data_IF_904877997390
#
_entry.id   IF_904877997390
#
_cell.length_a   1.000
_cell.length_b   1.000
_cell.length_c   1.000
_cell.angle_alpha   90.00
_cell.angle_beta   90.00
_cell.angle_gamma   90.00
#
_symmetry.space_group_name_H-M   'P 1'
#
loop_
_entity.id
_entity.type
_entity.pdbx_description
1 polymer ?
#
# COMPACT_ATOMS: atom_id res chain seq x y z
N UNK A 1 -0.02 1.86 7.60
CA UNK A 1 1.33 0.28 7.27
C UNK A 1 2.32 0.54 7.02
N UNK A 2 2.16 0.61 6.19
CA UNK A 2 3.89 1.51 5.19
C UNK A 2 4.32 3.14 6.00
N UNK A 3 3.54 3.41 6.49
CA UNK A 3 3.79 5.23 6.57
C UNK A 3 4.13 5.05 8.29
N UNK A 4 4.41 3.85 8.90
CA UNK A 4 5.68 3.97 9.91
C UNK A 4 6.59 3.34 9.90
N UNK A 5 6.78 2.72 8.59
CA UNK A 5 8.44 2.14 8.72
C UNK A 5 8.19 0.28 9.16
N UNK A 6 7.34 -0.33 9.07
CA UNK A 6 7.53 -2.00 9.19
C UNK A 6 6.59 -2.75 8.56
N UNK A 7 6.84 -2.89 7.43
CA UNK A 7 6.13 -3.72 6.62
C UNK A 7 6.97 -4.83 5.78
N UNK A 8 6.83 -5.74 6.83
CA UNK A 8 7.28 -7.22 6.26
C UNK A 8 6.33 -7.98 5.43
N UNK A 9 6.73 -8.16 4.27
CA UNK A 9 5.67 -9.03 3.23
C UNK A 9 4.64 -10.06 3.79
N UNK A 10 5.20 -10.62 4.55
CA UNK A 10 4.45 -11.52 5.21
C UNK A 10 3.41 -11.00 5.93
N UNK A 11 3.59 -10.14 7.05
CA UNK A 11 2.65 -9.03 7.64
C UNK A 11 1.67 -8.46 7.35
N UNK A 12 2.00 -7.99 5.66
CA UNK A 12 1.19 -7.41 4.33
C UNK A 12 -0.02 -8.31 4.71
N UNK A 13 0.97 -9.70 4.18
CA UNK A 13 0.09 -10.61 3.52
C UNK A 13 -1.34 -11.06 4.74
N UNK A 14 -0.72 -11.07 5.68
CA UNK A 14 -1.29 -11.92 7.02
C UNK A 14 -2.95 -10.62 6.93
N UNK A 15 -2.90 -8.89 6.87
CA UNK A 15 -3.30 -8.25 7.07
C UNK A 15 -4.34 -8.16 6.09
N UNK A 16 -4.14 -8.48 4.61
CA UNK A 16 -4.87 -8.18 3.34
C UNK A 16 -5.77 -9.73 3.06
N UNK A 17 -5.41 -10.81 3.76
CA UNK A 17 -6.05 -11.98 3.28
C UNK A 17 -5.83 -11.81 2.02
N UNK A 18 -4.36 -12.05 1.34
CA UNK A 18 -3.80 -11.84 -0.33
C UNK A 18 -3.08 -13.33 0.48
N UNK A 19 -2.96 -14.01 -1.15
CA UNK A 19 -1.91 -14.64 -0.88
C UNK A 19 -0.74 -14.13 -1.77
N UNK A 20 1.02 -14.85 -1.62
CA UNK A 20 1.66 -14.02 -2.03
C UNK A 20 2.12 -13.34 -3.28
N UNK A 21 1.43 -13.84 -4.38
CA UNK A 21 1.79 -13.76 -5.92
C UNK A 21 1.10 -12.59 -5.83
N UNK A 22 -0.10 -12.35 -5.71
CA UNK A 22 -0.69 -11.24 -5.82
C UNK A 22 -0.35 -10.20 -5.12
N UNK A 23 -0.18 -10.19 -3.83
CA UNK A 23 0.61 -9.46 -3.10
C UNK A 23 1.66 -9.07 -3.51
N UNK A 24 2.61 -9.53 -4.09
CA UNK A 24 4.07 -9.23 -4.42
C UNK A 24 3.55 -8.40 -5.85
N UNK A 25 2.77 -8.80 -6.69
CA UNK A 25 2.73 -8.01 -7.94
C UNK A 25 2.12 -6.48 -7.30
N UNK A 26 1.67 -6.43 -6.48
CA UNK A 26 0.57 -4.94 -5.71
C UNK A 26 1.82 -4.51 -5.46
N UNK A 27 2.60 -4.98 -4.88
CA UNK A 27 4.10 -4.17 -4.29
C UNK A 27 4.68 -3.38 -4.78
N UNK A 28 5.22 -4.52 -5.96
CA UNK A 28 5.78 -4.44 -7.01
C UNK A 28 5.22 -3.21 -8.26
N UNK A 29 4.07 -3.05 -8.55
CA UNK A 29 3.45 -2.25 -9.10
C UNK A 29 3.52 -0.46 -8.56
N UNK A 30 3.04 -0.90 -6.93
CA UNK A 30 3.07 0.35 -6.16
C UNK A 30 4.56 0.82 -6.18
N UNK A 31 5.70 0.29 -6.30
CA UNK A 31 7.61 0.38 -6.02
C UNK A 31 7.00 0.97 -7.63
N UNK A 32 6.77 0.98 -8.42
CA UNK A 32 7.29 1.19 -9.96
C UNK A 32 6.75 2.71 -10.11
N UNK A 33 5.31 2.72 -9.55
CA UNK A 33 4.87 3.94 -9.46
C UNK A 33 5.09 5.30 -8.53
N UNK A 34 6.14 4.73 -7.70
CA UNK A 34 7.01 5.32 -6.66
C UNK A 34 6.18 5.83 -5.46
N UNK A 35 5.27 5.41 -5.47
CA UNK A 35 4.34 5.38 -4.04
C UNK A 35 5.12 4.67 -2.64
N UNK A 36 5.66 3.46 -3.37
CA UNK A 36 6.45 2.58 -2.18
C UNK A 36 7.57 2.46 -2.75
N UNK A 37 8.63 2.64 -1.43
CA UNK A 37 10.44 2.56 -1.35
C UNK A 37 10.78 1.29 -0.64
N UNK A 38 11.00 0.04 -1.41
CA UNK A 38 11.71 -1.19 -1.12
C UNK A 38 13.28 -0.53 -0.80
N UNK A 39 13.32 -1.44 0.30
CA UNK A 39 14.83 -1.80 1.23
C UNK A 39 14.90 -2.89 1.33
N UNK A 40 16.07 -3.84 0.77
CA UNK A 40 16.71 -5.22 1.40
C UNK A 40 17.58 -4.73 2.02
N UNK A 41 16.89 -5.65 3.29
CA UNK A 41 17.84 -5.59 4.54
C UNK A 41 18.40 -7.43 4.58
N UNK A 42 19.60 -7.53 4.16
CA UNK A 42 19.96 -9.17 4.41
C UNK A 42 19.25 -10.03 3.71
N UNK A 43 18.58 -10.51 4.26
CA UNK A 43 17.49 -11.73 4.06
C UNK A 43 15.78 -11.26 3.57
N UNK A 44 15.29 -9.92 3.72
CA UNK A 44 14.18 -9.65 3.74
C UNK A 44 13.79 -8.42 3.03
N UNK A 45 12.85 -8.07 2.58
CA UNK A 45 12.35 -6.91 1.69
C UNK A 45 11.67 -6.30 3.03
N UNK A 46 11.83 -5.13 3.30
CA UNK A 46 10.83 -3.93 3.50
C UNK A 46 10.28 -2.93 2.15
N UNK A 47 8.95 -2.60 3.10
CA UNK A 47 8.19 -1.32 1.92
C UNK A 47 7.87 -0.44 3.24
N UNK A 48 8.68 0.85 1.93
CA UNK A 48 8.39 2.44 3.51
C UNK A 48 7.49 2.84 2.32
N UNK A 49 6.51 3.52 2.78
CA UNK A 49 5.28 4.80 2.20
C UNK A 49 6.62 6.40 1.71
N UNK A 50 6.37 6.36 0.41
CA UNK A 50 7.05 7.76 0.17
C UNK A 50 6.34 8.74 0.25
N UNK A 51 6.44 10.02 -0.01
CA UNK A 51 6.00 11.17 0.31
C UNK A 51 4.91 11.41 -0.65
N UNK A 52 5.23 10.97 -2.03
CA UNK A 52 4.08 10.94 -3.24
C UNK A 52 3.36 9.61 -2.84
N UNK A 53 3.59 8.94 -2.03
CA UNK A 53 2.19 7.74 -1.77
C UNK A 53 1.36 8.54 -0.70
N UNK A 54 1.99 9.12 0.68
CA UNK A 54 1.52 10.04 1.16
C UNK A 54 0.20 10.88 0.92
N UNK A 55 0.61 11.78 0.04
CA UNK A 55 0.20 12.32 -1.16
C UNK A 55 -1.15 11.94 -1.65
N UNK A 56 -0.80 11.14 -2.72
CA UNK A 56 -2.17 10.21 -2.98
C UNK A 56 -3.05 9.42 -2.33
N UNK A 57 -2.89 8.81 -1.04
CA UNK A 57 -3.91 8.14 -0.28
C UNK A 57 -4.29 9.22 0.95
N UNK A 58 -4.14 10.81 1.04
CA UNK A 58 -4.58 12.00 0.73
C UNK A 58 -5.28 12.54 -0.14
N UNK A 59 -5.52 12.10 -1.15
CA UNK A 59 -6.66 12.45 -2.31
C UNK A 59 -7.70 11.70 -2.48
N UNK A 60 -6.98 10.27 -2.69
CA UNK A 60 -8.54 9.78 -2.61
C UNK A 60 -9.14 9.65 -0.99
N UNK A 61 -8.18 9.79 0.44
CA UNK A 61 -9.05 9.88 1.30
C UNK A 61 -10.61 11.01 0.91
N UNK A 62 -9.57 11.99 0.41
CA UNK A 62 -10.95 13.61 0.22
C UNK A 62 -11.81 13.15 -0.82
N UNK A 63 -11.76 12.40 -1.65
CA UNK A 63 -11.71 12.53 -2.65
C UNK A 63 -13.49 10.90 -2.41
N UNK A 64 -12.58 10.04 -1.67
CA UNK A 64 -14.00 8.94 -0.90
C UNK A 64 -15.03 9.77 -0.06
N UNK A 65 -14.63 10.58 0.84
CA UNK A 65 -15.48 11.48 1.52
C UNK A 65 -16.51 12.17 0.54
N UNK A 66 -16.14 12.84 -0.43
CA UNK A 66 -17.40 13.81 -1.80
C UNK A 66 -17.80 12.60 -2.02
N UNK A 67 -17.57 10.96 -2.49
CA UNK A 67 -18.38 10.32 -2.90
C UNK A 67 -19.86 9.91 -2.10
N UNK A 68 -20.84 10.02 -3.02
CA UNK A 68 -22.71 9.81 -2.38
C UNK A 68 -22.65 8.35 -1.95
N UNK A 69 -22.98 7.94 -0.39
CA UNK A 69 -23.03 7.11 0.09
C UNK A 69 -23.22 5.78 -0.55
N UNK A 70 -24.26 5.50 -1.67
CA UNK A 70 -24.68 4.76 -2.61
C UNK A 70 -23.14 3.94 -3.31
N UNK A 71 -22.45 4.85 -3.46
CA UNK A 71 -21.02 4.81 -4.32
C UNK A 71 -19.82 4.11 -3.74
N UNK A 72 -20.02 5.03 -2.07
CA UNK A 72 -18.79 4.35 -1.46
C UNK A 72 -18.65 2.51 -0.57
N UNK A 73 -19.81 2.60 -0.84
CA UNK A 73 -20.24 0.54 -0.16
C UNK A 73 -19.96 -0.04 -1.06
N UNK A 74 -19.77 0.27 -2.38
CA UNK A 74 -19.48 -0.49 -3.57
C UNK A 74 -18.11 -0.61 -4.25
N UNK A 75 -16.85 0.10 -3.40
CA UNK A 75 -15.67 0.71 -3.80
C UNK A 75 -14.61 -0.53 -2.66
#
# INVERSE_FOLDING_TARGET
MVSRGESKPTRIMYKTNLSWVPLQEILEFLVSQGLLEEVELERRKEYFITEKGRQVLAYFKSMTELLPYEIAENL
#
